data_IF_665438100562
#
_entry.id   IF_665438100562
#
_cell.length_a   1.000
_cell.length_b   1.000
_cell.length_c   1.000
_cell.angle_alpha   90.00
_cell.angle_beta   90.00
_cell.angle_gamma   90.00
#
_symmetry.space_group_name_H-M   'P 1'
#
loop_
_entity.id
_entity.type
_entity.pdbx_description
1 polymer ?
#
# COMPACT_ATOMS: atom_id res chain seq x y z
N UNK A 1 0.54 -26.92 80.69
CA UNK A 1 1.33 -27.33 79.36
C UNK A 1 -0.12 -27.05 78.12
N UNK A 2 0.32 -25.46 77.46
CA UNK A 2 -0.66 -24.95 76.43
C UNK A 2 0.29 -24.91 75.08
N UNK A 3 -0.02 -25.74 74.73
CA UNK A 3 0.22 -25.90 73.19
C UNK A 3 -0.34 -24.87 72.15
N UNK A 4 0.48 -23.70 71.42
CA UNK A 4 -0.45 -22.74 70.60
C UNK A 4 0.08 -23.69 68.87
N UNK A 5 -1.02 -23.64 68.27
CA UNK A 5 -1.11 -23.91 66.97
C UNK A 5 -1.04 -22.44 66.19
N UNK A 6 0.37 -22.31 65.64
CA UNK A 6 0.35 -21.42 64.55
C UNK A 6 -0.27 -21.51 63.06
N UNK A 7 -1.48 -21.00 62.78
CA UNK A 7 -1.94 -21.47 61.04
C UNK A 7 -1.11 -20.61 60.03
N UNK A 8 -0.89 -21.34 59.68
CA UNK A 8 0.17 -20.74 57.79
C UNK A 8 -0.85 -20.36 57.17
N UNK A 9 -0.89 -18.75 57.04
CA UNK A 9 -1.67 -18.13 56.18
C UNK A 9 -1.28 -18.66 54.54
N UNK A 10 -1.51 -19.28 53.55
CA UNK A 10 -1.24 -19.45 51.98
C UNK A 10 -1.68 -17.78 51.54
N UNK A 11 -0.66 -16.62 50.82
CA UNK A 11 -0.83 -16.20 50.33
C UNK A 11 -1.03 -15.91 48.55
N UNK A 12 -2.26 -16.48 47.98
CA UNK A 12 -2.18 -16.60 46.76
C UNK A 12 -1.62 -15.47 45.69
N UNK A 13 -0.37 -16.31 45.58
CA UNK A 13 0.36 -15.57 44.65
C UNK A 13 -0.57 -15.70 43.12
N UNK A 14 -1.04 -14.35 42.94
CA UNK A 14 -2.01 -13.99 41.13
C UNK A 14 -0.92 -13.89 40.51
N UNK A 15 -0.41 -14.69 39.63
CA UNK A 15 0.54 -14.56 38.41
C UNK A 15 -0.16 -13.81 37.43
N UNK A 16 -0.31 -12.59 37.07
CA UNK A 16 -1.19 -11.78 35.98
C UNK A 16 -0.30 -12.03 34.89
N UNK A 17 -0.63 -13.03 34.11
CA UNK A 17 -0.28 -13.63 33.11
C UNK A 17 -0.79 -12.03 32.15
N UNK A 18 0.11 -10.56 31.69
CA UNK A 18 -0.04 -10.38 31.31
C UNK A 18 -0.04 -10.63 29.76
N UNK A 19 -1.09 -11.42 29.20
CA UNK A 19 -0.84 -11.85 27.86
C UNK A 19 -0.57 -10.32 26.79
N UNK A 20 0.28 -10.19 26.31
CA UNK A 20 0.89 -9.33 25.15
C UNK A 20 0.07 -9.63 24.05
N UNK A 21 -1.29 -9.06 23.70
CA UNK A 21 -1.67 -9.03 22.81
C UNK A 21 -0.39 -8.69 21.36
N UNK A 22 -0.47 -9.22 20.94
CA UNK A 22 0.63 -9.14 19.50
C UNK A 22 -0.49 -7.83 18.90
N UNK A 23 -0.08 -6.77 19.07
CA UNK A 23 -1.07 -5.80 17.76
C UNK A 23 -1.19 -6.36 16.63
N UNK A 24 -1.53 -7.13 15.52
CA UNK A 24 -2.42 -7.14 14.54
C UNK A 24 -1.69 -5.85 13.65
N UNK A 25 -0.20 -5.96 13.26
CA UNK A 25 0.07 -5.00 12.53
C UNK A 25 -1.02 -4.30 11.42
N UNK A 26 -1.98 -2.99 11.54
CA UNK A 26 -3.40 -2.80 10.73
C UNK A 26 -2.92 -2.72 9.28
N UNK A 27 -2.92 -3.64 8.24
CA UNK A 27 -2.30 -3.11 6.95
C UNK A 27 -2.68 -2.13 6.73
N UNK A 28 -2.28 -1.43 5.84
CA UNK A 28 -3.02 -0.34 5.06
C UNK A 28 -3.04 -0.60 3.53
N UNK A 29 -3.55 -0.10 2.70
CA UNK A 29 -3.70 -0.04 1.47
C UNK A 29 -3.35 1.06 0.49
N UNK A 30 -2.47 0.56 -0.18
CA UNK A 30 -2.04 1.91 -1.33
C UNK A 30 -2.26 1.36 -3.05
N UNK A 31 -2.86 2.20 -3.72
CA UNK A 31 -3.24 1.96 -5.34
C UNK A 31 -2.55 2.50 -6.08
N UNK A 32 -1.35 2.00 -6.84
CA UNK A 32 -0.48 2.85 -7.99
C UNK A 32 -1.23 2.13 -9.54
N UNK A 33 -1.40 3.28 -10.55
CA UNK A 33 -1.09 2.72 -11.79
C UNK A 33 -0.38 3.07 -12.31
N UNK A 34 0.66 2.61 -13.41
CA UNK A 34 2.28 3.09 -13.66
C UNK A 34 2.59 2.39 -15.37
N UNK A 35 1.60 1.56 -15.76
CA UNK A 35 1.35 0.88 -17.26
C UNK A 35 1.26 -0.41 -16.98
N UNK A 36 2.00 -1.49 -17.35
CA UNK A 36 1.66 -2.38 -16.87
C UNK A 36 1.66 -3.47 -15.84
N UNK A 37 0.65 -4.04 -15.05
CA UNK A 37 0.41 -4.19 -13.61
C UNK A 37 1.53 -4.88 -13.31
N UNK A 38 1.84 -6.04 -14.46
CA UNK A 38 2.85 -6.76 -13.76
C UNK A 38 3.92 -6.49 -13.84
N UNK A 39 4.34 -5.41 -14.49
CA UNK A 39 5.81 -4.65 -14.53
C UNK A 39 6.02 -3.81 -12.94
N UNK A 40 4.54 -3.24 -12.79
CA UNK A 40 4.40 -2.78 -11.16
C UNK A 40 4.41 -3.29 -10.16
N UNK A 41 4.25 -4.67 -10.29
CA UNK A 41 3.90 -6.11 -9.07
C UNK A 41 5.55 -5.62 -8.28
N UNK A 42 6.77 -6.15 -8.93
CA UNK A 42 7.78 -6.76 -8.79
C UNK A 42 8.56 -5.80 -8.05
N UNK A 43 8.43 -4.24 -7.68
CA UNK A 43 9.04 -3.54 -7.50
C UNK A 43 8.69 -3.49 -5.71
N UNK A 44 7.69 -3.55 -5.64
CA UNK A 44 6.59 -2.99 -4.63
C UNK A 44 6.90 -4.43 -3.65
N UNK A 45 6.89 -5.83 -4.43
CA UNK A 45 6.70 -7.45 -3.51
C UNK A 45 8.36 -7.40 -3.27
N UNK A 46 9.47 -6.54 -3.33
CA UNK A 46 10.82 -6.37 -2.85
C UNK A 46 10.89 -5.80 -1.60
N UNK A 47 9.56 -4.92 -1.26
CA UNK A 47 10.00 -4.02 -0.13
C UNK A 47 9.33 -4.75 1.22
N UNK A 48 10.33 -4.76 2.46
CA UNK A 48 10.35 -5.44 3.23
C UNK A 48 9.01 -4.27 4.17
N UNK A 49 7.91 -5.15 4.90
CA UNK A 49 6.54 -4.19 5.37
C UNK A 49 5.57 -4.69 3.91
N UNK A 50 5.71 -4.69 3.07
CA UNK A 50 5.10 -5.42 2.07
C UNK A 50 4.17 -6.25 2.01
N UNK A 51 3.02 -7.06 2.23
CA UNK A 51 2.37 -8.38 2.56
C UNK A 51 1.75 -9.18 1.27
N UNK A 52 0.85 -8.21 0.59
CA UNK A 52 0.71 -8.58 -0.57
C UNK A 52 0.61 -7.66 -1.84
N UNK A 53 0.90 -8.12 -3.02
CA UNK A 53 0.88 -6.75 -4.26
C UNK A 53 -0.06 -7.56 -5.26
N UNK A 54 -1.26 -6.99 -5.28
CA UNK A 54 -2.57 -7.26 -6.25
C UNK A 54 -3.09 -6.88 -7.95
N UNK A 55 -3.03 -7.56 -9.12
CA UNK A 55 -3.11 -6.40 -9.89
C UNK A 55 -4.20 -6.46 -10.39
N UNK A 56 -4.81 -4.85 -10.81
CA UNK A 56 -6.10 -5.30 -11.41
C UNK A 56 -6.92 -3.94 -11.78
N UNK A 57 -7.94 -3.48 -11.97
CA UNK A 57 -8.27 -2.59 -12.78
C UNK A 57 -9.35 -1.48 -11.49
N UNK A 58 -9.06 -0.36 -12.01
CA UNK A 58 -9.22 1.19 -11.40
C UNK A 58 -9.64 2.23 -12.03
N UNK A 59 -10.57 3.13 -11.81
CA UNK A 59 -10.53 4.77 -11.80
C UNK A 59 -11.60 4.68 -13.50
N UNK A 60 -12.63 3.50 -13.59
CA UNK A 60 -13.19 3.48 -14.91
C UNK A 60 -14.62 3.30 -13.95
N UNK A 61 -15.65 3.84 -14.94
CA UNK A 61 -16.98 3.32 -14.69
C UNK A 61 -17.94 1.88 -15.10
N UNK A 62 -17.17 1.47 -15.71
CA UNK A 62 -17.57 -0.17 -16.08
C UNK A 62 -17.38 -1.31 -15.03
N UNK A 63 -18.51 -1.97 -14.26
CA UNK A 63 -18.42 -2.86 -13.07
C UNK A 63 -17.53 -4.07 -14.12
N UNK A 64 -16.98 -4.60 -13.18
CA UNK A 64 -16.66 -6.27 -13.88
C UNK A 64 -15.65 -6.08 -14.96
N UNK A 65 -15.06 -5.25 -15.14
CA UNK A 65 -14.37 -5.48 -16.57
C UNK A 65 -13.71 -6.65 -16.66
N UNK A 66 -13.67 -6.88 -17.84
CA UNK A 66 -12.58 -7.99 -18.59
C UNK A 66 -11.45 -7.44 -18.82
N UNK A 67 -10.29 -8.39 -19.22
CA UNK A 67 -9.19 -7.86 -19.74
C UNK A 67 -9.27 -7.23 -21.14
N UNK A 68 -9.64 -8.14 -22.19
CA UNK A 68 -9.89 -7.65 -23.01
C UNK A 68 -10.15 -5.98 -23.59
N UNK A 69 -11.23 -5.59 -22.52
CA UNK A 69 -12.40 -4.49 -22.27
C UNK A 69 -11.39 -3.24 -21.88
N UNK A 70 -10.15 -3.63 -20.93
CA UNK A 70 -9.79 -2.52 -20.48
C UNK A 70 -8.59 -2.58 -21.44
N UNK A 71 -7.75 -3.39 -22.12
CA UNK A 71 -6.74 -3.31 -22.89
C UNK A 71 -7.02 -3.31 -24.21
N UNK A 72 -8.21 -2.76 -24.57
CA UNK A 72 -9.22 -2.38 -25.45
C UNK A 72 -9.22 -0.40 -25.17
N UNK A 73 -9.30 -0.14 -24.25
CA UNK A 73 -9.21 1.00 -23.58
C UNK A 73 -10.22 1.58 -23.77
N UNK A 74 -11.60 0.95 -23.34
CA UNK A 74 -12.92 1.36 -23.86
C UNK A 74 -13.70 1.44 -22.09
N UNK A 75 -13.25 0.92 -21.34
CA UNK A 75 -13.70 1.16 -19.75
C UNK A 75 -13.60 2.32 -19.05
N UNK A 76 -12.10 3.17 -19.21
CA UNK A 76 -11.92 4.31 -19.18
C UNK A 76 -10.75 3.90 -17.56
N UNK A 77 -10.79 2.46 -16.61
CA UNK A 77 -10.05 2.01 -16.23
C UNK A 77 -8.04 2.23 -16.73
N UNK A 78 -7.52 1.95 -15.45
CA UNK A 78 -6.46 2.07 -15.44
C UNK A 78 -5.80 0.87 -14.93
N UNK A 79 -4.97 0.38 -15.50
CA UNK A 79 -3.99 -1.26 -14.85
C UNK A 79 -3.73 -0.65 -13.83
N UNK A 80 -3.52 -1.34 -12.72
CA UNK A 80 -3.24 -0.94 -11.23
C UNK A 80 -2.64 -2.15 -10.37
N UNK A 81 -1.77 -1.62 -9.74
CA UNK A 81 -1.70 -2.86 -8.41
C UNK A 81 -1.97 -1.99 -7.00
N UNK A 82 -2.75 -3.01 -6.22
CA UNK A 82 -3.13 -2.64 -4.87
C UNK A 82 -2.13 -3.10 -3.93
N UNK A 83 -1.77 -2.17 -2.91
CA UNK A 83 -0.08 -2.74 -2.25
C UNK A 83 -0.68 -2.75 -1.38
N UNK A 84 -0.65 -4.29 0.16
CA UNK A 84 -0.62 -4.33 1.36
C UNK A 84 0.56 -4.12 2.05
N UNK A 85 0.49 -3.05 3.28
CA UNK A 85 1.69 -2.92 3.37
C UNK A 85 1.64 -2.61 5.13
N UNK A 86 2.25 -2.74 5.63
CA UNK A 86 2.21 -2.44 7.81
C UNK A 86 2.94 -0.68 7.31
N UNK A 87 2.28 -0.12 8.03
CA UNK A 87 2.60 1.33 8.43
C UNK A 87 3.98 1.32 9.27
N UNK A 88 3.77 0.17 9.95
CA UNK A 88 5.23 -0.02 11.16
C UNK A 88 6.44 -0.13 11.04
N UNK A 89 6.69 -0.64 9.16
CA UNK A 89 7.76 -1.16 8.65
C UNK A 89 7.86 -0.65 7.69
N UNK A 90 7.00 0.13 6.66
CA UNK A 90 7.37 0.86 5.91
C UNK A 90 6.53 1.58 5.29
N UNK A 91 6.91 2.90 5.06
CA UNK A 91 5.55 4.67 4.76
C UNK A 91 4.91 4.43 3.53
N UNK A 92 3.99 5.00 3.38
CA UNK A 92 3.09 5.31 2.39
C UNK A 92 4.00 6.16 1.86
N UNK A 93 5.10 7.35 1.99
CA UNK A 93 5.48 8.04 1.27
C UNK A 93 6.62 7.39 0.85
N UNK A 94 7.81 5.94 1.10
CA UNK A 94 8.36 5.28 0.61
C UNK A 94 7.75 4.05 -0.50
N UNK A 95 6.61 4.27 -0.74
CA UNK A 95 5.17 3.41 -1.64
C UNK A 95 5.35 4.25 -3.13
N UNK A 96 5.31 5.75 -2.69
CA UNK A 96 5.73 6.74 -3.53
C UNK A 96 6.28 7.42 -4.15
N UNK A 97 7.91 6.93 -3.57
CA UNK A 97 9.20 6.73 -3.44
C UNK A 97 9.66 5.63 -4.67
N UNK A 98 8.85 4.54 -4.67
CA UNK A 98 9.09 3.72 -5.26
C UNK A 98 8.67 3.30 -6.83
N UNK A 99 7.02 4.09 -7.05
CA UNK A 99 6.20 4.41 -7.72
C UNK A 99 6.79 5.24 -8.78
N UNK A 100 7.40 6.28 -8.37
CA UNK A 100 7.64 7.45 -9.17
C UNK A 100 9.49 7.31 -10.29
N UNK A 101 9.66 5.96 -9.45
CA UNK A 101 10.93 5.20 -10.04
C UNK A 101 10.36 4.36 -11.38
N UNK A 102 9.09 3.96 -11.38
CA UNK A 102 8.66 2.88 -12.32
C UNK A 102 8.33 3.58 -13.62
N UNK A 103 7.80 5.23 -13.34
CA UNK A 103 7.05 6.04 -13.96
C UNK A 103 7.93 7.45 -14.86
N UNK A 104 7.16 7.78 -15.63
CA UNK A 104 7.04 8.60 -16.58
C UNK A 104 6.05 9.58 -16.23
N UNK A 105 6.23 10.52 -15.41
CA UNK A 105 5.00 11.36 -14.68
C UNK A 105 4.29 12.77 -15.72
N UNK A 106 5.76 12.65 -17.12
CA UNK A 106 5.13 13.59 -18.28
C UNK A 106 4.75 12.70 -19.61
N UNK A 107 4.06 11.57 -19.51
CA UNK A 107 3.62 10.51 -20.26
C UNK A 107 2.40 11.12 -20.35
N UNK A 108 1.52 11.30 -20.83
CA UNK A 108 0.34 11.39 -20.50
C UNK A 108 -0.38 10.22 -21.28
N UNK A 109 -0.24 9.59 -22.58
CA UNK A 109 -0.33 8.60 -23.46
C UNK A 109 0.09 7.31 -22.86
N UNK A 110 0.43 7.11 -22.21
CA UNK A 110 0.97 5.59 -21.38
C UNK A 110 2.01 5.48 -20.45
N UNK A 111 2.81 4.45 -20.68
CA UNK A 111 3.99 4.43 -20.14
C UNK A 111 4.84 3.56 -21.30
N UNK A 112 6.36 4.56 -21.28
CA UNK A 112 6.92 3.41 -22.11
C UNK A 112 6.47 2.75 -23.57
N UNK A 113 6.35 1.74 -23.47
CA UNK A 113 6.25 1.11 -24.48
C UNK A 113 4.18 0.61 -25.28
N UNK A 114 3.59 0.84 -23.54
CA UNK A 114 2.41 0.51 -23.35
C UNK A 114 1.61 2.00 -23.56
N UNK A 115 0.98 1.67 -24.69
CA UNK A 115 0.31 3.07 -25.42
C UNK A 115 -1.28 2.83 -25.04
N UNK A 116 -1.70 4.08 -24.62
CA UNK A 116 -3.24 4.41 -23.92
C UNK A 116 -3.52 4.51 -22.51
N UNK A 117 -4.62 4.90 -22.23
CA UNK A 117 -5.55 5.50 -21.32
C UNK A 117 -5.53 4.64 -20.01
N UNK A 118 -5.44 3.06 -20.25
CA UNK A 118 -5.50 2.16 -19.38
C UNK A 118 -4.30 2.18 -18.74
N UNK A 119 -2.81 2.57 -19.50
CA UNK A 119 -1.50 2.74 -18.73
C UNK A 119 -1.16 4.02 -18.21
N UNK A 120 -1.76 5.15 -18.16
CA UNK A 120 -1.75 6.31 -17.43
C UNK A 120 -0.78 5.70 -16.17
N UNK A 121 -0.26 7.04 -15.51
CA UNK A 121 0.43 6.78 -14.25
C UNK A 121 -0.70 7.55 -13.22
N UNK A 122 -1.29 7.01 -12.25
CA UNK A 122 -2.20 7.59 -11.36
C UNK A 122 -1.84 7.01 -9.69
N UNK A 123 -1.78 7.95 -8.90
CA UNK A 123 -2.38 7.40 -7.54
C UNK A 123 -3.37 7.42 -7.09
N UNK A 124 -4.07 6.27 -7.06
CA UNK A 124 -5.64 6.48 -5.59
C UNK A 124 -5.70 5.97 -4.63
N UNK A 125 -5.99 7.67 -4.13
CA UNK A 125 -5.64 7.20 -2.34
C UNK A 125 -6.78 6.64 -1.79
N UNK A 126 -6.27 6.22 -0.19
CA UNK A 126 -7.84 5.54 -0.01
C UNK A 126 -8.11 6.57 1.48
N UNK A 127 -7.13 7.27 2.21
CA UNK A 127 -7.12 8.40 2.99
C UNK A 127 -6.84 10.04 2.53
N UNK A 128 -7.65 10.86 3.36
CA UNK A 128 -6.72 11.71 2.89
C UNK A 128 -5.39 12.41 3.59
N UNK A 129 -4.88 12.07 4.41
CA UNK A 129 -3.68 11.62 4.67
C UNK A 129 -2.46 10.95 3.40
N UNK A 130 -3.17 10.07 2.59
CA UNK A 130 -2.61 9.53 1.44
C UNK A 130 -2.73 10.76 0.40
N UNK A 131 -3.64 11.02 -0.02
CA UNK A 131 -3.62 12.35 -1.24
C UNK A 131 -2.85 13.40 -0.90
N UNK A 132 -2.76 13.91 0.73
CA UNK A 132 -1.52 14.91 1.09
C UNK A 132 -0.45 14.34 0.76
N UNK A 133 0.15 13.06 0.77
CA UNK A 133 1.83 13.00 0.56
C UNK A 133 1.96 12.71 -0.73
N UNK A 134 0.48 12.25 -1.46
CA UNK A 134 0.98 11.99 -2.93
C UNK A 134 0.83 13.45 -3.45
N UNK A 135 0.29 14.45 -3.54
CA UNK A 135 0.02 15.83 -4.05
C UNK A 135 1.51 15.96 -3.26
N UNK A 136 1.83 16.12 -2.24
CA UNK A 136 3.66 16.83 -1.84
C UNK A 136 4.22 16.29 -2.83
N UNK A 137 4.98 14.49 -2.60
CA UNK A 137 5.58 13.61 -3.54
C UNK A 137 5.53 14.65 -5.05
N UNK A 138 4.81 14.63 -5.68
CA UNK A 138 4.29 14.71 -6.72
C UNK A 138 4.96 16.51 -6.96
N UNK A 139 4.47 17.30 -5.77
CA UNK A 139 5.37 18.87 -6.09
C UNK A 139 6.60 18.98 -6.08
N UNK A 140 7.26 18.05 -5.01
CA UNK A 140 8.58 17.59 -5.01
C UNK A 140 9.25 17.13 -6.40
N UNK A 141 8.45 16.39 -6.88
CA UNK A 141 9.44 16.38 -8.28
C UNK A 141 9.27 16.86 -9.01
N UNK A 142 8.04 17.23 -9.38
CA UNK A 142 8.58 18.82 -10.49
C UNK A 142 8.96 19.75 -9.96
N UNK A 143 9.51 20.32 -8.71
CA UNK A 143 10.00 20.98 -8.31
C UNK A 143 11.95 20.65 -8.69
N UNK A 144 11.81 19.51 -8.42
CA UNK A 144 13.10 18.82 -8.82
C UNK A 144 13.89 19.02 -10.22
N UNK A 145 13.30 19.24 -11.25
CA UNK A 145 13.22 19.53 -12.63
C UNK A 145 13.63 18.61 -13.13
N UNK A 146 13.40 16.82 -13.19
CA UNK A 146 14.11 15.84 -13.10
C UNK A 146 13.42 15.47 -14.60
N UNK A 147 12.15 15.45 -15.04
CA UNK A 147 11.82 15.59 -15.99
C UNK A 147 11.16 17.25 -16.71
N UNK A 148 12.06 17.49 -17.97
CA UNK A 148 12.04 18.97 -18.37
C UNK A 148 12.60 18.42 -20.12
#
# INVERSE_FOLDING_TARGET
MKIGIVGLLAVPIVLALAARRADAATEELATFAGGCFWCMESPFEKIDGVGAVISGYTGGAKENPTYEEVSAGTTGHAEAVQVRFDPSKVSYAKLLDVFWMQVDPTDAAGQFVDRGSQYRAAVFYHTEEQRRLAEQSKAKLAAAKRFG
#
